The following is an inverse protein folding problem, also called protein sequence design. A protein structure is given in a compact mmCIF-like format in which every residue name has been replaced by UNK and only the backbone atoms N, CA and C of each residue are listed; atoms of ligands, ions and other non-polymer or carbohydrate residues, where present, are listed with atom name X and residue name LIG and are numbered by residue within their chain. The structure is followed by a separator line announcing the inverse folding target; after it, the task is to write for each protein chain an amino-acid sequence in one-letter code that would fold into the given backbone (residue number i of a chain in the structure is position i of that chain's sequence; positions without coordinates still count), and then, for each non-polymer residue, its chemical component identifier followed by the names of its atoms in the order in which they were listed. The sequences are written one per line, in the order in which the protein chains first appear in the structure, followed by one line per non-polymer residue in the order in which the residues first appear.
data_IF_695493328400
#
_entry.id   IF_695493328400
#
_cell.length_a   1.000
_cell.length_b   1.000
_cell.length_c   1.000
_cell.angle_alpha   90.00
_cell.angle_beta   90.00
_cell.angle_gamma   90.00
#
_symmetry.space_group_name_H-M   'P 1'
#
loop_
_entity.id
_entity.type
_entity.pdbx_description
1 polymer ?
#
# COMPACT_ATOMS: atom_id res chain seq x y z
N UNK A 1 23.61 16.78 -13.94
CA UNK A 1 23.11 15.67 -13.71
C UNK A 1 22.12 14.81 -14.74
N UNK A 2 21.68 14.15 -14.65
CA UNK A 2 22.09 12.57 -15.58
C UNK A 2 20.42 12.49 -15.97
N UNK A 3 20.30 11.39 -16.51
CA UNK A 3 18.85 10.82 -16.87
C UNK A 3 18.18 9.70 -15.40
N UNK A 4 19.08 9.60 -14.69
CA UNK A 4 18.39 8.85 -13.50
C UNK A 4 17.69 9.73 -12.50
N UNK A 5 18.83 11.26 -13.18
CA UNK A 5 17.49 12.63 -12.00
C UNK A 5 16.56 12.62 -12.59
N UNK A 6 16.41 13.12 -13.76
CA UNK A 6 14.92 12.72 -14.56
C UNK A 6 14.19 11.51 -14.23
N UNK A 7 14.34 10.74 -14.28
CA UNK A 7 13.38 9.84 -13.84
C UNK A 7 13.01 9.81 -12.42
N UNK A 8 13.98 10.07 -11.61
CA UNK A 8 13.37 10.04 -10.43
C UNK A 8 12.53 11.65 -10.22
N UNK A 9 12.84 12.70 -11.01
CA UNK A 9 11.77 13.59 -11.00
C UNK A 9 10.18 13.40 -11.89
N UNK A 10 10.86 12.43 -12.38
CA UNK A 10 9.22 12.18 -12.92
C UNK A 10 8.53 11.45 -12.31
N UNK A 11 9.04 10.41 -11.42
CA UNK A 11 8.13 9.64 -10.31
C UNK A 11 7.31 10.28 -9.22
N UNK A 12 8.45 11.54 -9.09
CA UNK A 12 8.34 12.62 -7.36
C UNK A 12 6.82 13.46 -7.90
N UNK A 13 7.12 13.69 -9.17
CA UNK A 13 5.94 14.43 -10.13
C UNK A 13 4.41 13.46 -9.91
N UNK A 14 4.49 12.45 -10.14
CA UNK A 14 3.00 11.77 -10.03
C UNK A 14 2.57 10.98 -8.96
N UNK A 15 3.44 10.66 -8.10
CA UNK A 15 3.57 10.47 -6.38
C UNK A 15 4.47 10.70 -5.50
N UNK A 16 4.55 11.75 -5.26
CA UNK A 16 5.22 12.51 -4.20
C UNK A 16 5.46 11.59 -2.86
N UNK A 17 6.76 11.25 -2.61
CA UNK A 17 7.22 10.34 -1.64
C UNK A 17 6.44 10.79 -0.17
N UNK A 18 5.84 10.46 1.08
CA UNK A 18 5.52 10.97 2.17
C UNK A 18 6.73 11.00 2.98
N UNK A 19 6.85 12.34 4.08
CA UNK A 19 8.02 12.79 4.59
C UNK A 19 8.06 11.54 5.62
N UNK A 20 9.38 10.74 5.94
CA UNK A 20 9.52 9.73 6.62
C UNK A 20 8.99 10.22 8.08
N UNK A 21 8.49 11.90 8.40
CA UNK A 21 8.07 11.60 9.90
C UNK A 21 6.57 11.34 9.89
N UNK A 22 5.74 11.97 8.65
CA UNK A 22 4.68 11.20 8.27
C UNK A 22 4.69 9.67 8.34
N UNK A 23 5.46 8.81 8.31
CA UNK A 23 5.74 7.57 8.07
C UNK A 23 5.66 6.94 9.26
N UNK A 24 6.48 7.30 10.10
CA UNK A 24 6.57 7.24 11.67
C UNK A 24 5.28 7.72 12.59
N UNK A 25 4.88 8.67 11.92
CA UNK A 25 3.81 9.04 12.91
C UNK A 25 2.67 8.03 12.74
N UNK A 26 2.70 7.45 11.81
CA UNK A 26 1.17 6.18 11.81
C UNK A 26 2.23 5.05 12.20
N UNK A 27 2.87 4.69 11.84
CA UNK A 27 3.67 3.34 12.84
C UNK A 27 3.36 3.25 14.15
N UNK A 28 3.74 4.46 14.54
CA UNK A 28 4.01 4.68 16.31
C UNK A 28 1.96 4.92 16.36
N UNK A 29 1.52 5.38 15.69
CA UNK A 29 -0.06 5.68 16.42
C UNK A 29 -0.47 3.95 16.28
N UNK A 30 -0.27 2.89 15.04
CA UNK A 30 -0.77 1.59 14.85
C UNK A 30 0.15 0.83 16.11
N UNK A 31 1.31 1.08 16.31
CA UNK A 31 1.84 0.52 17.71
C UNK A 31 0.91 0.27 19.07
N UNK A 32 0.30 1.38 18.73
CA UNK A 32 -0.81 1.34 20.18
C UNK A 32 -2.30 0.99 19.38
N UNK A 33 -2.52 1.29 18.58
CA UNK A 33 -3.83 1.38 18.47
C UNK A 33 -4.47 0.00 17.45
N UNK A 34 -3.65 -0.42 16.93
CA UNK A 34 -4.12 -1.74 16.59
C UNK A 34 -3.10 -2.85 17.53
N UNK A 35 -3.12 -3.13 18.84
CA UNK A 35 -2.91 -4.11 19.47
C UNK A 35 -3.81 -4.51 19.73
N UNK A 36 -5.51 -4.71 19.55
CA UNK A 36 -6.55 -5.18 19.85
C UNK A 36 -7.28 -5.78 18.62
N UNK A 37 -6.25 -5.05 17.63
CA UNK A 37 -7.37 -5.14 15.84
C UNK A 37 -6.69 -4.54 14.90
N UNK A 38 -7.58 -4.83 13.79
CA UNK A 38 -7.36 -3.67 12.75
C UNK A 38 -8.06 -2.55 12.65
N UNK A 39 -7.54 -1.42 12.36
CA UNK A 39 -7.94 0.12 12.81
C UNK A 39 -7.97 0.04 11.45
N UNK A 40 -9.69 0.91 10.94
CA UNK A 40 -9.79 1.33 9.77
C UNK A 40 -9.32 1.88 9.35
N UNK A 41 -8.79 2.73 7.84
CA UNK A 41 -8.69 3.94 8.10
C UNK A 41 -9.36 5.07 7.90
N UNK A 42 -10.80 4.85 8.66
CA UNK A 42 -11.63 6.42 9.27
C UNK A 42 -11.42 6.79 10.17
N UNK A 43 -10.85 5.80 11.38
CA UNK A 43 -10.38 6.10 12.32
C UNK A 43 -9.23 5.98 12.47
N UNK A 44 -8.06 6.36 11.46
CA UNK A 44 -6.73 6.33 11.74
C UNK A 44 -7.13 8.07 11.10
N UNK A 45 -7.52 8.17 10.01
CA UNK A 45 -8.16 10.06 9.35
C UNK A 45 -8.71 10.71 10.47
N UNK A 46 -9.51 10.32 11.14
CA UNK A 46 -10.02 11.25 12.33
C UNK A 46 -8.82 11.41 13.56
N UNK A 47 -8.07 10.53 13.78
CA UNK A 47 -7.25 10.67 14.83
C UNK A 47 -5.97 11.50 14.14
N UNK A 48 -5.27 11.13 13.16
CA UNK A 48 -4.09 11.65 12.64
C UNK A 48 -4.31 12.99 11.67
N UNK A 49 -5.38 12.95 11.03
CA UNK A 49 -5.86 14.05 9.98
C UNK A 49 -5.75 13.62 8.71
N UNK A 50 -4.93 12.43 8.35
CA UNK A 50 -4.44 12.40 7.10
C UNK A 50 -5.64 11.56 6.27
N UNK A 51 -5.54 11.64 5.12
CA UNK A 51 -7.11 11.52 4.18
C UNK A 51 -7.01 9.99 3.98
N UNK A 52 -7.50 8.82 3.24
CA UNK A 52 -7.36 8.06 3.20
C UNK A 52 -6.74 7.42 2.55
N UNK A 53 -6.69 8.09 1.35
CA UNK A 53 -5.42 8.20 0.31
C UNK A 53 -3.71 8.14 0.61
N UNK A 54 -3.48 9.03 1.85
CA UNK A 54 -2.45 9.47 2.07
C UNK A 54 -2.22 8.31 3.41
N UNK A 55 -2.76 7.30 3.81
CA UNK A 55 -2.43 6.75 4.87
C UNK A 55 -2.29 5.54 4.34
N UNK A 56 -2.80 4.98 3.24
CA UNK A 56 -2.99 4.12 2.10
C UNK A 56 -1.15 4.05 1.48
N UNK A 57 -0.60 5.54 0.90
CA UNK A 57 0.52 5.86 0.94
C UNK A 57 1.44 5.81 1.48
N UNK A 58 1.34 5.94 3.09
CA UNK A 58 2.14 5.97 3.90
C UNK A 58 2.48 4.60 4.49
N UNK A 59 1.17 3.55 4.47
CA UNK A 59 1.58 2.52 4.58
C UNK A 59 2.00 1.38 3.55
N UNK A 60 2.33 1.64 2.80
CA UNK A 60 2.98 1.23 1.20
C UNK A 60 4.42 1.65 1.78
N UNK A 61 5.22 2.95 2.25
CA UNK A 61 6.03 3.40 2.24
C UNK A 61 6.46 2.33 3.57
N UNK A 62 6.14 2.46 4.22
CA UNK A 62 6.64 1.71 5.85
C UNK A 62 7.33 0.36 5.65
N UNK A 63 7.59 -0.14 4.08
CA UNK A 63 8.25 -1.10 3.81
C UNK A 63 8.34 -2.54 4.65
N UNK A 64 6.19 -2.80 4.92
CA UNK A 64 6.08 -4.14 5.33
C UNK A 64 5.83 -3.92 7.19
N UNK A 65 6.28 -2.75 8.02
CA UNK A 65 5.87 -2.35 8.97
C UNK A 65 4.17 -2.79 9.17
N UNK A 66 3.69 -1.77 8.42
CA UNK A 66 2.11 -1.80 8.40
C UNK A 66 1.71 -2.55 7.33
N UNK A 67 0.85 -3.29 8.07
CA UNK A 67 0.29 -4.57 6.76
C UNK A 67 -1.49 -4.07 6.87
N UNK A 68 -1.72 -4.23 5.71
CA UNK A 68 -2.50 -3.97 5.12
C UNK A 68 -2.79 -4.71 4.00
N UNK A 69 -4.16 -5.23 2.82
CA UNK A 69 -4.08 -5.76 1.53
C UNK A 69 -6.07 -6.00 1.46
N UNK A 70 -5.85 -6.68 0.46
CA UNK A 70 -7.49 -7.19 0.26
C UNK A 70 -7.97 -8.11 1.13
N UNK A 71 -9.06 -7.46 1.74
CA UNK A 71 -9.89 -8.72 2.52
C UNK A 71 -8.83 -8.12 4.05
N UNK A 72 -8.91 -7.08 4.21
CA UNK A 72 -8.39 -6.74 5.67
C UNK A 72 -9.29 -5.35 5.64
N UNK A 73 -9.72 -5.91 7.10
CA UNK A 73 -11.04 -4.18 7.75
C UNK A 73 -10.17 -3.33 7.78
N UNK A 74 -8.52 -2.76 7.66
CA UNK A 74 -7.93 -1.98 8.04
C UNK A 74 -6.27 -1.80 8.16
N UNK A 75 -5.90 -1.24 8.91
CA UNK A 75 -4.47 -1.13 8.99
C UNK A 75 -4.20 -2.36 10.40
N UNK A 76 -2.57 -2.67 10.51
CA UNK A 76 -2.12 -3.07 11.70
C UNK A 76 -0.99 -2.84 11.63
N UNK A 77 -0.16 -2.86 12.57
CA UNK A 77 1.50 -2.96 12.92
C UNK A 77 1.72 -4.38 12.72
N UNK A 78 3.14 -4.66 12.19
CA UNK A 78 3.23 -6.13 12.24
C UNK A 78 3.52 -6.67 13.32
N UNK A 79 3.85 -6.09 14.46
CA UNK A 79 4.32 -6.64 15.46
C UNK A 79 3.47 -7.14 16.10
N UNK A 80 2.01 -6.76 15.89
CA UNK A 80 0.34 -7.39 16.67
C UNK A 80 0.10 -8.84 15.49
N UNK A 81 0.62 -9.16 14.00
CA UNK A 81 0.37 -9.62 13.55
C UNK A 81 1.24 -10.86 13.76
N UNK A 82 0.47 -12.22 13.57
CA UNK A 82 0.75 -13.43 13.53
C UNK A 82 1.63 -13.67 12.24
N UNK A 83 2.47 -14.73 12.08
CA UNK A 83 2.84 -14.85 10.79
C UNK A 83 1.91 -15.74 9.46
N UNK A 84 1.01 -16.62 10.48
CA UNK A 84 0.33 -16.78 9.44
C UNK A 84 -0.37 -15.78 8.84
N UNK A 85 -1.16 -14.69 9.54
CA UNK A 85 -1.99 -13.32 9.22
C UNK A 85 -0.77 -12.52 8.26
N UNK A 86 0.12 -12.38 8.28
CA UNK A 86 0.92 -12.03 7.37
C UNK A 86 1.24 -12.91 5.87
N UNK A 87 1.53 -13.95 6.07
CA UNK A 87 1.26 -15.27 4.63
C UNK A 87 0.10 -15.33 4.16
N UNK A 88 -1.22 -14.45 4.44
CA UNK A 88 -2.47 -14.93 4.32
C UNK A 88 -2.31 -13.66 2.95
N UNK A 89 -2.32 -12.36 4.20
CA UNK A 89 -2.51 -11.14 3.19
C UNK A 89 -1.68 -11.38 1.98
N UNK A 90 0.14 -11.78 2.20
CA UNK A 90 0.77 -11.71 0.80
C UNK A 90 0.02 -12.79 0.15
N UNK A 91 -0.27 -14.28 0.35
CA UNK A 91 -0.95 -14.82 -0.52
C UNK A 91 -2.50 -13.99 -1.34
N UNK A 92 -2.91 -13.18 -0.67
CA UNK A 92 -4.07 -12.31 -0.81
C UNK A 92 -3.52 -11.26 -2.46
N UNK A 93 -2.58 -10.65 -1.77
CA UNK A 93 -1.67 -9.84 -2.67
C UNK A 93 -0.97 -10.47 -4.24
N UNK A 94 -0.64 -11.27 -3.91
CA UNK A 94 -0.03 -12.44 -4.94
C UNK A 94 -1.08 -12.74 -6.12
N UNK A 95 -2.17 -13.16 -5.34
CA UNK A 95 -3.49 -13.59 -6.52
C UNK A 95 -4.13 -12.41 -6.72
N UNK A 96 -4.10 -11.53 -6.30
CA UNK A 96 -4.70 -9.85 -7.19
C UNK A 96 -3.77 -9.63 -8.20
N UNK A 97 -2.60 -9.87 -7.92
CA UNK A 97 -1.52 -9.72 -8.89
C UNK A 97 -1.54 -10.25 -10.01
N UNK A 98 -1.79 -11.63 -9.65
CA UNK A 98 -2.09 -12.50 -11.11
C UNK A 98 -3.28 -12.16 -11.63
N UNK A 99 -4.03 -11.61 -11.31
CA UNK A 99 -5.27 -11.58 -11.73
C UNK A 99 -5.40 -10.37 -12.36
N UNK A 100 -4.41 -9.40 -12.48
CA UNK A 100 -4.33 -8.11 -12.57
C UNK A 100 -3.13 -8.01 -13.99
N UNK A 101 -2.15 -9.04 -13.45
CA UNK A 101 -1.35 -9.22 -14.62
C UNK A 101 -2.29 -9.76 -15.89
N UNK A 102 -3.56 -10.91 -15.42
CA UNK A 102 -3.86 -11.96 -16.93
C UNK A 102 -4.67 -10.37 -17.84
N UNK A 103 -5.75 -9.88 -16.82
CA UNK A 103 -6.15 -8.77 -17.21
C UNK A 103 -5.37 -8.09 -18.83
N UNK A 104 -4.21 -7.68 -17.71
CA UNK A 104 -3.34 -6.33 -18.47
C UNK A 104 -2.99 -7.78 -19.82
N UNK A 105 -2.61 -8.69 -19.80
CA UNK A 105 -1.93 -9.58 -21.26
C UNK A 105 -3.03 -9.62 -22.17
N UNK A 106 -4.52 -10.00 -21.42
CA UNK A 106 -5.92 -9.54 -22.13
C UNK A 106 -6.00 -8.92 -22.80
N UNK A 107 -6.13 -7.61 -22.38
CA UNK A 107 -6.44 -6.76 -23.12
C UNK A 107 -5.33 -5.94 -24.15
N UNK A 108 -3.81 -6.50 -23.85
CA UNK A 108 -3.10 -6.08 -24.81
C UNK A 108 -3.37 -7.02 -26.06
N UNK A 109 -4.18 -8.26 -25.71
CA UNK A 109 -4.25 -8.95 -26.78
C UNK A 109 -5.02 -8.43 -28.23
N UNK A 110 -5.90 -8.37 -27.01
CA UNK A 110 -7.27 -7.45 -27.58
C UNK A 110 -6.81 -6.42 -28.57
N UNK A 111 -6.59 -5.39 -27.98
CA UNK A 111 -5.81 -4.30 -28.73
C UNK A 111 -5.07 -4.54 -30.19
N UNK A 112 -4.00 -5.72 -29.75
CA UNK A 112 -3.31 -5.83 -30.72
C UNK A 112 -4.12 -6.66 -32.40
N UNK A 113 -5.48 -7.47 -31.75
CA UNK A 113 -6.49 -7.75 -32.79
C UNK A 113 -7.06 -6.97 -33.69
N UNK A 114 -7.44 -5.90 -32.86
CA UNK A 114 -8.03 -4.53 -33.60
C UNK A 114 -7.71 -3.99 -34.08
N UNK A 115 -6.14 -3.68 -34.10
CA UNK A 115 -5.21 -2.86 -34.55
C UNK A 115 -4.52 -3.70 -35.95
N UNK A 116 -4.31 -4.94 -35.92
CA UNK A 116 -3.97 -5.53 -37.22
C UNK A 116 -5.25 -5.96 -38.06
#
# INVERSE_FOLDING_TARGET
MTATQCDFDFEAKRMPAPAIREVETLVEYLLWASASGWVPAKTISARLGFNERKIRSLAEHSNGVVISGPGCPGYRHISHCTGAQVREVSDRMKSQAKAMLRRSIRLKNLAHSIIS
#
